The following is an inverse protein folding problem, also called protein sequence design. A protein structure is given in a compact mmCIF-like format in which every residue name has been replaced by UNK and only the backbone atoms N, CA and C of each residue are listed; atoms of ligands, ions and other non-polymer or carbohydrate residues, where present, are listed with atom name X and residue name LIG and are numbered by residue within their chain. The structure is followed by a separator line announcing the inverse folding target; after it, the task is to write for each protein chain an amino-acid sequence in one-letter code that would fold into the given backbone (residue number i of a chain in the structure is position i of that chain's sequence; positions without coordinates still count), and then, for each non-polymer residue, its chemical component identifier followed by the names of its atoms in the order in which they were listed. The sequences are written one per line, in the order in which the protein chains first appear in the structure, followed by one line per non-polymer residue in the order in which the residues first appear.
data_IF_325352503922
#
_entry.id   IF_325352503922
#
_cell.length_a   1.000
_cell.length_b   1.000
_cell.length_c   1.000
_cell.angle_alpha   90.00
_cell.angle_beta   90.00
_cell.angle_gamma   90.00
#
_symmetry.space_group_name_H-M   'P 1'
#
loop_
_entity.id
_entity.type
_entity.pdbx_description
1 polymer ?
#
# COMPACT_ATOMS: atom_id res chain seq x y z
N UNK A 1 -77.12 -5.02 -0.03
CA UNK A 1 -76.31 -3.97 0.97
C UNK A 1 -74.90 -4.46 1.77
N UNK A 2 -74.62 -6.00 0.85
CA UNK A 2 -73.26 -6.22 1.28
C UNK A 2 -71.97 -6.79 0.40
N UNK A 3 -71.97 -6.70 -0.74
CA UNK A 3 -70.94 -6.53 -1.56
C UNK A 3 -69.83 -5.56 -1.67
N UNK A 4 -70.43 -4.59 -1.27
CA UNK A 4 -69.35 -3.29 -0.82
C UNK A 4 -68.51 -3.63 0.19
N UNK A 5 -68.64 -4.12 1.39
CA UNK A 5 -67.67 -4.50 2.20
C UNK A 5 -66.44 -5.57 1.45
N UNK A 6 -66.68 -6.72 1.46
CA UNK A 6 -65.81 -7.79 0.83
C UNK A 6 -64.80 -7.26 0.00
N UNK A 7 -64.86 -6.15 -1.07
CA UNK A 7 -63.96 -5.62 -2.24
C UNK A 7 -62.86 -4.83 -1.33
N UNK A 8 -63.61 -3.94 -0.05
CA UNK A 8 -62.36 -2.91 0.55
C UNK A 8 -61.69 -3.93 1.28
N UNK A 9 -62.38 -4.68 2.18
CA UNK A 9 -61.15 -6.14 2.99
C UNK A 9 -60.17 -6.35 1.94
N UNK A 10 -60.31 -6.78 0.35
CA UNK A 10 -59.50 -7.23 -0.44
C UNK A 10 -58.41 -6.24 -1.05
N UNK A 11 -58.79 -4.99 -0.93
CA UNK A 11 -57.94 -4.23 -1.60
C UNK A 11 -56.94 -3.22 -0.21
N UNK A 12 -57.64 -3.76 1.27
CA UNK A 12 -56.81 -3.70 2.16
C UNK A 12 -55.45 -4.00 2.76
N UNK A 13 -56.25 -5.76 2.32
CA UNK A 13 -54.47 -6.93 2.07
C UNK A 13 -53.62 -7.02 1.27
N UNK A 14 -53.71 -5.85 0.14
CA UNK A 14 -53.13 -5.71 -1.16
C UNK A 14 -52.28 -4.98 -0.91
N UNK A 15 -53.04 -3.52 -0.16
CA UNK A 15 -51.90 -2.78 -0.24
C UNK A 15 -50.99 -3.20 1.08
N UNK A 16 -51.57 -3.27 2.51
CA UNK A 16 -50.43 -4.02 3.47
C UNK A 16 -49.59 -5.14 3.57
N UNK A 17 -49.46 -5.95 2.23
CA UNK A 17 -48.46 -6.80 1.71
C UNK A 17 -47.56 -5.83 0.63
N UNK A 18 -47.76 -5.30 0.07
CA UNK A 18 -47.16 -4.30 -0.87
C UNK A 18 -46.30 -3.42 0.12
N UNK A 19 -46.79 -2.75 0.89
CA UNK A 19 -46.02 -1.88 1.53
C UNK A 19 -44.92 -2.75 2.69
N UNK A 20 -45.00 -3.80 2.72
CA UNK A 20 -44.22 -4.82 4.01
C UNK A 20 -43.04 -5.42 2.78
N UNK A 21 -43.21 -5.45 1.79
CA UNK A 21 -42.64 -5.59 0.60
C UNK A 21 -41.65 -4.56 0.27
N UNK A 22 -42.04 -3.47 0.42
CA UNK A 22 -41.37 -1.83 -0.46
C UNK A 22 -40.53 -1.37 1.14
N UNK A 23 -41.13 -1.67 2.49
CA UNK A 23 -40.01 -1.63 3.73
C UNK A 23 -38.88 -2.47 3.90
N UNK A 24 -39.19 -3.99 3.35
CA UNK A 24 -37.98 -4.70 3.30
C UNK A 24 -36.74 -4.40 2.14
N UNK A 25 -36.96 -4.13 0.98
CA UNK A 25 -36.40 -3.96 0.23
C UNK A 25 -35.40 -2.88 0.43
N UNK A 26 -36.27 -2.22 1.06
CA UNK A 26 -35.31 -0.18 1.46
C UNK A 26 -34.65 -0.49 2.59
N UNK A 27 -35.09 -1.67 3.86
CA UNK A 27 -34.24 -2.24 4.76
C UNK A 27 -32.62 -2.73 4.23
N UNK A 28 -32.79 -3.41 3.26
CA UNK A 28 -31.72 -4.79 2.48
C UNK A 28 -30.73 -3.84 1.52
N UNK A 29 -31.05 -2.13 1.16
CA UNK A 29 -30.27 -1.30 0.52
C UNK A 29 -29.39 -0.20 1.27
N UNK A 30 -29.56 -0.40 2.80
CA UNK A 30 -28.95 0.12 4.63
C UNK A 30 -28.32 -0.54 4.49
N UNK A 31 -28.07 -1.53 4.51
CA UNK A 31 -26.80 -2.72 4.63
C UNK A 31 -25.40 -2.47 3.81
N UNK A 32 -25.97 -1.91 2.63
CA UNK A 32 -24.65 -2.07 1.86
C UNK A 32 -23.77 -1.17 1.50
N UNK A 33 -24.00 0.21 2.44
CA UNK A 33 -23.11 1.10 2.36
C UNK A 33 -22.12 1.38 3.56
N UNK A 34 -21.34 0.33 4.02
CA UNK A 34 -20.26 -0.09 5.11
C UNK A 34 -19.26 0.37 3.94
N UNK A 35 -19.00 2.06 4.20
CA UNK A 35 -17.97 2.35 3.46
C UNK A 35 -16.57 1.54 4.48
N UNK A 36 -15.93 0.24 3.63
CA UNK A 36 -14.71 -0.05 4.32
C UNK A 36 -13.66 1.02 3.92
N UNK A 37 -13.46 1.69 5.07
CA UNK A 37 -12.38 2.48 4.47
C UNK A 37 -11.04 1.83 4.24
N UNK A 38 -10.74 1.62 3.23
CA UNK A 38 -9.44 0.83 2.63
C UNK A 38 -8.30 2.10 2.75
N UNK A 39 -7.58 2.12 3.96
CA UNK A 39 -6.32 2.86 3.55
C UNK A 39 -5.46 2.70 2.00
N UNK A 40 -5.23 3.59 1.53
CA UNK A 40 -4.46 3.55 0.13
C UNK A 40 -3.27 2.92 0.51
N UNK A 41 -2.65 1.72 -0.34
CA UNK A 41 -1.63 1.33 -0.60
C UNK A 41 -0.23 2.46 -0.93
N UNK A 42 1.21 2.58 -0.46
CA UNK A 42 2.21 2.79 -0.48
C UNK A 42 2.30 2.74 -2.25
N UNK A 43 2.71 3.68 -2.63
CA UNK A 43 3.04 3.67 -3.93
C UNK A 43 4.26 4.84 -4.58
N UNK A 44 5.17 4.42 -5.79
CA UNK A 44 5.88 5.11 -5.93
C UNK A 44 7.22 4.75 -5.73
N UNK A 45 8.29 5.68 -6.27
CA UNK A 45 9.68 5.66 -5.83
C UNK A 45 10.26 6.88 -4.98
N UNK A 46 11.02 6.25 -4.24
CA UNK A 46 11.89 7.57 -3.16
C UNK A 46 13.86 7.28 -2.67
N UNK A 47 14.06 7.80 -3.25
CA UNK A 47 15.85 7.87 -3.47
C UNK A 47 16.41 8.75 -1.93
N UNK A 48 17.53 7.71 -1.37
CA UNK A 48 18.29 8.11 -0.47
C UNK A 48 19.59 8.41 -0.43
N UNK A 49 20.19 9.43 0.34
CA UNK A 49 21.79 9.68 -0.51
C UNK A 49 22.41 9.74 0.98
N UNK A 50 23.27 9.15 1.44
CA UNK A 50 24.40 9.45 2.52
C UNK A 50 25.83 8.94 2.33
N UNK A 51 26.28 8.62 3.54
CA UNK A 51 27.95 7.91 3.54
C UNK A 51 27.37 7.04 4.19
N UNK A 52 28.51 6.20 3.26
CA UNK A 52 28.66 5.04 3.98
C UNK A 52 29.75 4.17 4.28
N UNK A 53 29.98 2.98 4.85
CA UNK A 53 31.20 2.15 5.03
C UNK A 53 30.77 1.01 4.65
N UNK A 54 31.86 0.22 4.28
CA UNK A 54 31.84 -1.66 4.17
C UNK A 54 32.06 -2.03 5.88
N UNK A 55 31.05 -3.19 6.20
CA UNK A 55 31.61 -3.63 7.77
C UNK A 55 31.83 -5.28 7.29
N UNK A 56 32.92 -5.65 7.92
CA UNK A 56 32.89 -7.33 7.85
C UNK A 56 33.98 -7.38 7.43
N UNK A 57 34.53 -6.90 6.57
CA UNK A 57 35.39 -6.51 5.55
C UNK A 57 36.09 -5.47 4.70
N UNK A 58 36.76 -5.16 3.89
CA UNK A 58 36.97 -4.44 2.71
C UNK A 58 35.69 -4.63 1.81
N UNK A 59 35.03 -3.65 0.93
CA UNK A 59 34.09 -3.36 0.03
C UNK A 59 33.72 -5.33 -0.74
N UNK A 60 34.77 -5.51 -1.65
CA UNK A 60 34.84 -7.15 -1.85
C UNK A 60 34.15 -8.18 -0.99
N UNK A 61 34.42 -8.15 0.19
CA UNK A 61 34.09 -8.83 1.20
C UNK A 61 32.98 -8.73 2.29
N UNK A 62 32.90 -7.66 2.30
CA UNK A 62 31.99 -7.37 2.97
C UNK A 62 30.79 -8.01 3.43
N UNK A 63 30.13 -7.64 4.69
CA UNK A 63 28.95 -8.31 5.34
C UNK A 63 28.05 -7.80 5.91
N UNK A 64 27.98 -6.26 5.71
CA UNK A 64 27.23 -5.38 6.04
C UNK A 64 27.77 -3.67 5.80
N UNK A 65 26.73 -3.07 6.02
CA UNK A 65 26.87 -1.65 5.90
C UNK A 65 26.61 -0.56 7.26
N UNK A 66 27.57 0.33 7.11
CA UNK A 66 27.58 1.16 8.45
C UNK A 66 27.47 2.33 7.64
N UNK A 67 26.35 3.22 8.19
CA UNK A 67 25.72 4.71 7.28
C UNK A 67 26.07 5.63 8.64
N UNK A 68 27.02 6.37 8.05
CA UNK A 68 28.00 7.20 8.98
C UNK A 68 26.76 8.07 9.91
N UNK A 69 26.76 8.23 10.74
CA UNK A 69 26.00 8.54 11.78
C UNK A 69 24.72 8.21 12.08
N UNK A 70 24.46 6.98 11.69
CA UNK A 70 22.79 6.63 11.19
C UNK A 70 21.88 7.61 10.06
N UNK A 71 22.41 8.56 9.47
CA UNK A 71 21.38 9.58 8.63
C UNK A 71 22.02 9.58 7.38
N UNK A 72 20.75 9.37 6.74
CA UNK A 72 20.79 9.76 4.83
C UNK A 72 19.84 10.84 4.56
N UNK A 73 20.15 11.89 3.40
CA UNK A 73 19.43 12.56 2.93
C UNK A 73 18.46 12.15 2.12
N UNK A 74 17.27 12.83 1.80
CA UNK A 74 15.92 12.03 1.11
C UNK A 74 16.25 12.86 -0.23
N UNK A 75 16.36 12.05 -1.57
CA UNK A 75 16.89 12.60 -2.62
C UNK A 75 15.82 13.55 -3.56
N UNK A 76 14.57 13.58 -3.12
CA UNK A 76 13.92 14.08 -3.65
C UNK A 76 13.86 16.01 -4.12
N UNK A 77 14.85 16.23 -3.87
CA UNK A 77 15.18 17.70 -4.41
C UNK A 77 14.78 18.24 -5.36
N UNK A 78 15.25 17.56 -7.03
CA UNK A 78 14.58 18.07 -7.92
C UNK A 78 13.32 17.18 -8.00
N UNK A 79 12.15 18.39 -9.38
CA UNK A 79 11.04 18.26 -9.58
C UNK A 79 11.18 16.57 -10.04
N UNK A 80 9.97 15.71 -9.77
CA UNK A 80 9.64 14.34 -10.10
C UNK A 80 11.08 13.48 -9.31
N UNK A 81 11.84 14.01 -8.76
CA UNK A 81 12.56 12.80 -7.76
C UNK A 81 11.91 11.73 -7.72
N UNK A 82 10.52 12.10 -6.87
CA UNK A 82 10.37 10.85 -6.12
C UNK A 82 8.78 11.10 -6.52
N UNK A 83 8.25 9.70 -6.42
CA UNK A 83 6.60 9.65 -7.51
C UNK A 83 5.67 9.01 -6.42
N UNK A 84 4.47 8.83 -7.01
CA UNK A 84 3.69 8.85 -6.04
C UNK A 84 3.05 9.13 -4.50
N UNK A 85 3.18 8.06 -3.69
CA UNK A 85 2.42 8.50 -2.35
C UNK A 85 4.05 9.41 -2.17
N UNK A 86 5.07 9.51 -2.73
CA UNK A 86 6.36 10.81 -2.08
C UNK A 86 6.42 11.56 -2.68
N UNK A 87 5.38 11.97 -3.76
CA UNK A 87 5.40 13.16 -4.91
C UNK A 87 5.48 14.68 -3.76
N UNK A 88 5.02 14.63 -3.15
CA UNK A 88 4.95 16.14 -1.90
C UNK A 88 6.26 15.91 -1.15
N UNK A 89 7.15 15.41 -1.79
CA UNK A 89 8.44 15.23 -0.60
C UNK A 89 8.94 16.07 -1.61
N UNK A 90 8.87 16.40 -3.15
CA UNK A 90 9.85 16.60 -4.32
C UNK A 90 9.75 18.41 -3.69
N UNK A 91 11.44 18.88 -3.70
CA UNK A 91 11.65 20.28 -3.65
C UNK A 91 12.37 20.11 -2.50
N UNK A 92 12.56 19.03 -1.31
CA UNK A 92 12.48 19.51 0.23
C UNK A 92 13.78 18.36 0.21
N UNK A 93 14.79 19.22 0.75
CA UNK A 93 15.80 18.04 1.41
C UNK A 93 15.37 17.53 3.04
N UNK A 94 15.34 16.19 3.08
CA UNK A 94 14.39 15.92 4.44
C UNK A 94 15.28 14.63 4.69
N UNK A 95 15.94 14.76 6.32
CA UNK A 95 16.85 14.10 7.05
C UNK A 95 16.08 12.88 7.31
N UNK A 96 16.91 11.67 7.11
CA UNK A 96 16.08 9.84 8.07
C UNK A 96 16.94 9.38 8.21
N UNK A 97 16.78 8.76 9.75
CA UNK A 97 17.58 8.37 10.00
C UNK A 97 17.56 6.60 9.10
N UNK A 98 18.79 6.32 8.87
CA UNK A 98 19.13 4.60 8.23
C UNK A 98 20.09 4.37 9.05
N UNK A 99 19.57 3.20 9.42
CA UNK A 99 20.28 1.88 10.72
C UNK A 99 21.48 1.27 9.75
N UNK A 100 22.27 1.18 10.55
CA UNK A 100 23.15 -0.19 9.61
C UNK A 100 22.95 -1.50 9.58
N UNK A 101 22.88 -2.58 8.86
CA UNK A 101 22.49 -3.41 8.48
C UNK A 101 23.91 -4.46 8.12
N UNK A 102 23.46 -5.53 8.39
CA UNK A 102 24.53 -6.50 7.75
C UNK A 102 23.74 -7.46 6.81
N UNK A 103 23.79 -7.48 5.81
CA UNK A 103 23.32 -8.24 4.35
C UNK A 103 23.15 -9.65 4.37
N UNK A 104 24.57 -10.44 4.91
CA UNK A 104 25.09 -11.65 4.72
C UNK A 104 25.63 -12.27 6.05
N UNK A 105 25.16 -12.74 6.72
CA UNK A 105 23.72 -13.07 6.73
C UNK A 105 22.89 -12.39 7.26
N UNK A 106 22.16 -12.11 6.27
CA UNK A 106 20.85 -11.23 7.01
C UNK A 106 19.81 -11.26 8.15
N UNK A 107 19.69 -11.03 9.37
CA UNK A 107 19.65 -11.50 10.85
C UNK A 107 17.88 -12.10 10.23
N UNK A 108 17.59 -13.05 10.82
CA UNK A 108 16.10 -13.68 11.12
C UNK A 108 15.46 -12.25 11.18
N UNK A 109 14.33 -12.65 10.47
CA UNK A 109 13.60 -11.37 10.65
C UNK A 109 13.75 -9.79 10.04
N UNK A 110 15.01 -9.68 9.39
CA UNK A 110 15.38 -8.30 8.72
C UNK A 110 15.73 -7.52 9.80
N UNK A 111 15.32 -6.34 9.34
CA UNK A 111 15.74 -4.93 9.78
C UNK A 111 14.28 -3.66 9.78
N UNK A 112 13.71 -3.39 11.23
CA UNK A 112 12.50 -3.02 11.60
C UNK A 112 12.87 -1.78 12.20
N UNK A 113 12.78 -0.51 11.93
CA UNK A 113 13.19 -0.03 10.36
C UNK A 113 14.05 -0.05 9.87
N UNK A 114 14.38 -0.38 8.57
CA UNK A 114 15.69 0.18 7.76
C UNK A 114 16.20 1.60 8.21
N UNK A 115 14.90 1.72 7.47
CA UNK A 115 15.16 3.88 7.68
C UNK A 115 13.38 4.02 8.14
N UNK A 116 13.99 5.44 8.60
CA UNK A 116 12.24 6.12 8.93
C UNK A 116 12.63 7.82 8.85
N UNK A 117 11.62 8.52 8.16
CA UNK A 117 11.48 9.89 8.33
C UNK A 117 9.90 10.17 8.41
N UNK A 118 10.23 11.55 9.14
CA UNK A 118 8.38 12.09 9.09
C UNK A 118 8.94 13.60 8.61
N UNK A 119 7.83 14.17 7.73
CA UNK A 119 7.71 14.76 6.95
C UNK A 119 6.04 15.47 7.00
N UNK A 120 5.38 16.75 7.45
CA UNK A 120 4.07 17.62 7.26
C UNK A 120 3.37 16.10 8.28
N UNK A 121 3.77 15.72 9.31
CA UNK A 121 2.98 14.68 10.06
C UNK A 121 3.02 13.38 9.64
N UNK A 122 3.33 13.13 8.67
CA UNK A 122 3.46 11.75 8.14
C UNK A 122 4.74 11.09 8.36
N UNK A 123 4.84 9.79 9.26
CA UNK A 123 5.80 9.00 9.19
C UNK A 123 5.60 7.96 8.46
N UNK A 124 7.32 7.97 7.43
CA UNK A 124 7.58 7.04 6.32
C UNK A 124 8.63 6.48 7.43
N UNK A 125 8.68 4.72 6.99
CA UNK A 125 9.48 3.77 7.61
C UNK A 125 9.39 2.85 6.22
N UNK A 126 10.61 2.04 6.44
CA UNK A 126 10.85 0.77 5.89
C UNK A 126 11.42 -0.21 6.38
N UNK A 127 10.48 -1.60 6.61
CA UNK A 127 11.21 -2.67 7.14
C UNK A 127 11.90 -3.80 5.84
N UNK A 128 13.24 -3.62 5.83
CA UNK A 128 14.49 -4.90 5.23
C UNK A 128 13.58 -6.09 5.59
N UNK A 129 13.68 -6.86 4.61
CA UNK A 129 12.96 -8.40 5.04
C UNK A 129 13.88 -9.31 3.97
N UNK A 130 14.41 -9.13 3.22
CA UNK A 130 15.42 -9.41 2.27
C UNK A 130 16.48 -8.72 1.75
N UNK A 131 17.69 -9.60 1.61
CA UNK A 131 18.63 -8.80 1.14
C UNK A 131 19.65 -9.78 -0.14
N UNK A 132 19.90 -9.26 -1.07
CA UNK A 132 20.66 -10.13 -1.92
C UNK A 132 22.23 -9.64 -2.54
N UNK A 133 23.36 -9.63 -3.01
CA UNK A 133 24.35 -9.34 -3.60
C UNK A 133 23.93 -9.47 -5.10
N UNK A 134 23.53 -8.33 -5.41
CA UNK A 134 24.14 -8.26 -7.05
C UNK A 134 25.05 -7.99 -7.67
N UNK A 135 26.15 -6.89 -7.25
CA UNK A 135 27.37 -7.16 -7.63
C UNK A 135 27.86 -6.62 -6.16
N UNK A 136 29.08 -7.43 -6.15
CA UNK A 136 30.18 -6.80 -4.92
C UNK A 136 31.88 -6.79 -5.68
N UNK A 137 32.62 -5.59 -5.17
CA UNK A 137 33.93 -5.44 -5.64
C UNK A 137 34.61 -4.77 -5.16
N UNK A 138 35.97 -4.60 -5.44
CA UNK A 138 36.71 -3.53 -4.38
C UNK A 138 36.27 -2.54 -4.58
N UNK A 139 35.53 -1.66 -5.24
CA UNK A 139 35.22 -0.83 -6.05
C UNK A 139 34.13 -0.03 -5.84
N UNK A 140 32.91 -1.27 -5.35
CA UNK A 140 31.59 -0.72 -4.46
C UNK A 140 30.98 -2.08 -4.67
N UNK A 141 29.57 -1.91 -3.90
CA UNK A 141 28.76 -2.93 -3.29
C UNK A 141 27.08 -2.47 -4.17
N UNK A 142 26.81 -3.08 -5.01
CA UNK A 142 25.26 -3.26 -5.02
C UNK A 142 24.53 -4.39 -4.55
N UNK A 143 23.44 -3.88 -3.86
CA UNK A 143 22.84 -4.87 -3.59
C UNK A 143 21.13 -4.54 -3.99
N UNK A 144 20.25 -5.65 -3.49
CA UNK A 144 18.56 -5.39 -4.18
C UNK A 144 18.16 -6.34 -3.29
N UNK A 145 16.91 -6.40 -2.70
CA UNK A 145 15.96 -6.47 -1.52
C UNK A 145 14.70 -6.06 -1.51
N UNK A 146 13.67 -6.67 -0.66
CA UNK A 146 12.56 -6.56 -0.16
C UNK A 146 11.61 -6.06 1.05
N UNK A 147 10.56 -5.90 1.53
CA UNK A 147 10.57 -5.38 2.77
C UNK A 147 9.50 -4.72 2.27
N UNK A 148 8.75 -4.43 3.70
CA UNK A 148 7.37 -3.49 3.87
C UNK A 148 7.41 -1.99 4.15
N UNK A 149 7.14 -1.37 2.99
CA UNK A 149 6.65 -0.35 3.18
C UNK A 149 5.49 0.64 3.92
N UNK A 150 5.82 1.35 4.82
CA UNK A 150 4.62 1.62 5.79
C UNK A 150 4.74 3.07 6.22
N UNK A 151 3.94 4.21 6.00
CA UNK A 151 3.45 4.96 6.21
C UNK A 151 1.86 5.93 7.05
N UNK A 152 2.03 7.12 7.94
CA UNK A 152 0.91 7.19 8.91
C UNK A 152 -0.17 7.26 7.95
N UNK A 153 -1.53 6.84 7.88
CA UNK A 153 -2.41 6.52 7.03
C UNK A 153 -2.74 5.84 5.99
N UNK A 154 -1.75 5.01 5.71
CA UNK A 154 -1.57 4.06 4.25
C UNK A 154 -1.36 2.67 5.12
N UNK A 155 -1.68 1.74 4.17
CA UNK A 155 -1.70 0.32 4.02
C UNK A 155 -0.23 -0.07 3.84
N UNK A 156 0.50 -1.04 5.20
CA UNK A 156 1.35 -1.17 4.77
C UNK A 156 1.59 -2.50 3.28
N UNK A 157 2.87 -2.05 2.41
CA UNK A 157 3.07 -2.36 1.42
C UNK A 157 4.42 -2.98 1.20
N UNK A 158 4.45 -4.05 0.47
CA UNK A 158 5.28 -4.86 0.06
C UNK A 158 6.02 -3.52 -1.23
N UNK A 159 7.68 -3.92 -0.87
CA UNK A 159 8.49 -2.95 -1.61
C UNK A 159 9.49 -3.19 -1.89
N UNK A 160 10.41 -2.78 -3.36
CA UNK A 160 11.42 -3.49 -3.72
C UNK A 160 12.92 -2.54 -3.06
N UNK A 161 13.88 -3.37 -2.69
CA UNK A 161 14.92 -2.01 -1.96
C UNK A 161 16.27 -2.20 -2.85
N UNK A 162 16.94 -1.06 -3.24
CA UNK A 162 18.01 -1.18 -3.89
C UNK A 162 19.10 -0.84 -2.95
N UNK A 163 20.59 -1.03 -2.86
CA UNK A 163 21.69 -0.39 -2.35
C UNK A 163 22.75 -0.05 -3.71
N UNK A 164 23.22 0.39 -3.71
CA UNK A 164 24.87 1.17 -5.05
C UNK A 164 25.18 2.22 -3.92
N UNK A 165 26.37 1.63 -3.19
CA UNK A 165 27.72 2.22 -2.49
C UNK A 165 29.02 2.03 -3.68
N UNK A 166 29.59 2.90 -3.88
CA UNK A 166 31.19 3.34 -4.37
C UNK A 166 32.09 3.38 -2.97
N UNK A 167 33.43 2.73 -3.09
CA UNK A 167 34.25 2.89 -1.99
C UNK A 167 35.00 3.97 -2.01
N UNK A 168 34.51 5.31 -3.04
CA UNK A 168 35.72 6.36 -3.20
C UNK A 168 35.22 7.80 -3.12
N UNK A 169 33.70 7.47 -2.21
CA UNK A 169 33.70 8.83 -1.48
C UNK A 169 31.93 8.99 -1.31
N UNK A 170 30.83 7.92 -1.40
CA UNK A 170 29.86 8.33 -1.19
C UNK A 170 29.02 7.24 -1.27
N UNK A 171 28.15 6.91 -0.59
CA UNK A 171 27.19 5.79 -1.36
C UNK A 171 26.07 6.84 -1.71
N UNK A 172 25.49 6.44 -2.70
CA UNK A 172 23.89 6.95 -3.17
C UNK A 172 23.12 5.87 -3.12
N UNK A 173 21.95 5.71 -2.22
CA UNK A 173 21.25 4.73 -1.67
C UNK A 173 20.06 4.98 -3.07
N UNK A 174 20.03 4.37 -3.71
CA UNK A 174 18.59 3.98 -4.77
C UNK A 174 17.57 3.32 -3.73
N UNK A 175 16.37 3.93 -4.00
CA UNK A 175 15.54 2.99 -3.26
C UNK A 175 14.45 3.33 -4.30
N UNK A 176 13.60 2.21 -4.74
CA UNK A 176 12.78 2.04 -5.46
C UNK A 176 11.62 1.23 -5.62
N UNK A 177 10.60 1.82 -4.29
CA UNK A 177 9.38 1.54 -4.13
C UNK A 177 8.23 1.21 -5.39
N UNK A 178 8.57 -0.24 -6.20
CA UNK A 178 7.60 -0.15 -7.21
C UNK A 178 6.77 -0.90 -6.97
N UNK A 179 5.78 -0.43 -6.50
CA UNK A 179 4.75 -1.57 -6.39
C UNK A 179 3.77 -1.74 -7.67
N UNK A 180 3.66 -2.95 -8.16
CA UNK A 180 2.63 -3.60 -8.95
C UNK A 180 1.62 -3.90 -7.72
N UNK A 181 0.47 -2.94 -7.05
CA UNK A 181 -0.66 -3.00 -6.34
C UNK A 181 -1.46 -3.85 -6.72
N UNK A 182 -1.59 -4.75 -6.54
CA UNK A 182 -2.76 -5.43 -6.45
C UNK A 182 -4.07 -4.53 -6.82
N UNK A 183 -4.58 -4.01 -7.65
CA UNK A 183 -5.53 -3.16 -8.50
C UNK A 183 -6.78 -4.27 -7.76
N UNK A 184 -7.48 -3.74 -6.19
CA UNK A 184 -8.39 -4.28 -5.57
C UNK A 184 -9.61 -4.35 -6.79
N UNK A 185 -10.33 -5.44 -7.34
CA UNK A 185 -11.18 -5.72 -8.16
C UNK A 185 -12.28 -4.28 -7.73
N UNK A 186 -12.58 -3.79 -9.07
CA UNK A 186 -13.38 -2.47 -8.25
C UNK A 186 -14.65 -3.01 -7.75
N UNK A 187 -14.96 -2.79 -6.66
CA UNK A 187 -16.50 -2.65 -5.82
C UNK A 187 -17.74 -3.05 -7.16
N UNK A 188 -17.83 -2.41 -8.03
CA UNK A 188 -18.19 -2.55 -9.51
C UNK A 188 -18.75 -3.82 -9.93
N UNK A 189 -17.86 -4.93 -10.08
CA UNK A 189 -18.13 -6.07 -10.17
C UNK A 189 -18.84 -7.05 -9.47
N UNK A 190 -18.71 -6.61 -8.00
CA UNK A 190 -19.48 -7.48 -7.01
C UNK A 190 -21.18 -6.18 -6.89
N UNK A 191 -21.33 -5.40 -7.55
CA UNK A 191 -22.11 -4.17 -7.76
C UNK A 191 -23.14 -5.24 -9.38
N UNK A 192 -22.30 -5.43 -10.52
CA UNK A 192 -22.46 -5.72 -11.75
C UNK A 192 -23.42 -7.31 -11.12
N UNK A 193 -22.52 -7.71 -10.44
CA UNK A 193 -22.94 -9.40 -10.37
C UNK A 193 -24.19 -9.57 -9.39
N UNK A 194 -24.34 -8.98 -8.49
CA UNK A 194 -25.60 -8.84 -7.55
C UNK A 194 -26.64 -8.44 -8.49
N UNK A 195 -26.41 -7.19 -9.50
CA UNK A 195 -27.43 -6.26 -10.26
C UNK A 195 -28.08 -7.86 -11.31
N UNK A 196 -26.99 -8.62 -11.68
CA UNK A 196 -27.24 -9.94 -12.75
C UNK A 196 -28.02 -10.46 -12.18
N UNK A 197 -27.59 -10.71 -10.58
CA UNK A 197 -28.76 -11.89 -9.80
C UNK A 197 -30.27 -11.28 -9.93
N UNK A 198 -30.13 -10.05 -9.24
CA UNK A 198 -31.20 -9.46 -9.72
C UNK A 198 -32.27 -9.08 -10.36
N UNK A 199 -31.81 -9.03 -11.82
CA UNK A 199 -32.51 -8.87 -12.99
C UNK A 199 -32.56 -10.30 -13.19
N UNK A 200 -32.01 -11.36 -13.12
CA UNK A 200 -32.34 -12.85 -12.97
C UNK A 200 -33.31 -13.04 -12.51
N UNK A 201 -33.34 -12.58 -11.07
CA UNK A 201 -34.81 -13.16 -10.12
C UNK A 201 -36.18 -12.33 -10.96
N UNK A 202 -36.21 -11.16 -11.31
CA UNK A 202 -37.29 -10.60 -11.85
C UNK A 202 -37.95 -10.83 -13.09
N UNK A 203 -36.87 -11.58 -13.71
CA UNK A 203 -37.67 -12.29 -15.06
C UNK A 203 -38.19 -13.40 -14.74
N UNK A 204 -37.52 -13.86 -14.12
CA UNK A 204 -38.48 -15.37 -13.62
C UNK A 204 -39.58 -14.84 -13.11
N UNK A 205 -39.69 -14.65 -12.14
CA UNK A 205 -40.96 -13.48 -11.65
C UNK A 205 -42.05 -13.03 -12.91
N UNK A 206 -41.81 -12.97 -14.26
CA UNK A 206 -42.61 -12.62 -15.18
C UNK A 206 -42.81 -13.42 -16.06
N UNK A 207 -42.45 -14.79 -15.52
CA UNK A 207 -42.86 -16.29 -16.85
C UNK A 207 -43.70 -16.79 -16.22
N UNK A 208 -43.72 -17.03 -14.82
CA UNK A 208 -45.09 -17.52 -13.90
C UNK A 208 -46.32 -16.63 -13.21
#
# INVERSE_FOLDING_TARGET
MQRSSCIEAFQRIKKMKLNNIVKGVAALALIGTGAVANATPISGAIGFGGVWRPTGGPAATATGIDVLGNTATVTCALANACTGTYAALNGNFIAATYNDFTFNPLPGGGYTPLWTFTFSGITYSFDLLSASIVTQTASGIVLSGAGTLKATGFDDTVGQWSFSGDTTGGGVFAFSATNSVPVPEPASLVVLGAGLIGAGFARRRRQA
#
